data_IF_513927975016
#
_entry.id   IF_513927975016
#
_cell.length_a   1.000
_cell.length_b   1.000
_cell.length_c   1.000
_cell.angle_alpha   90.00
_cell.angle_beta   90.00
_cell.angle_gamma   90.00
#
_symmetry.space_group_name_H-M   'P 1'
#
loop_
_entity.id
_entity.type
_entity.pdbx_description
1 polymer ?
#
# COMPACT_ATOMS: atom_id res chain seq x y z
N UNK A 1 9.18 0.52 -21.68
CA UNK A 1 10.30 0.39 -21.15
C UNK A 1 9.04 0.92 -19.60
N UNK A 2 9.88 -0.20 -18.76
CA UNK A 2 9.25 -0.40 -17.78
C UNK A 2 9.85 0.85 -16.56
N UNK A 3 9.24 1.62 -16.32
CA UNK A 3 8.99 2.50 -15.20
C UNK A 3 9.20 1.75 -13.83
N UNK A 4 10.56 2.24 -13.16
CA UNK A 4 10.61 1.54 -11.61
C UNK A 4 9.39 1.95 -10.80
N UNK A 5 9.08 0.97 -10.23
CA UNK A 5 7.96 0.71 -8.88
C UNK A 5 8.84 2.48 -8.05
N UNK A 6 7.80 2.94 -7.52
CA UNK A 6 7.77 3.90 -6.16
C UNK A 6 7.56 3.42 -5.14
N UNK A 7 7.78 3.30 -4.20
CA UNK A 7 7.22 2.70 -2.93
C UNK A 7 7.42 3.84 -1.81
N UNK A 8 6.63 4.13 -1.20
CA UNK A 8 6.72 5.68 0.57
C UNK A 8 6.09 4.16 1.33
N UNK A 9 6.85 4.59 2.41
CA UNK A 9 6.84 3.68 3.57
C UNK A 9 6.36 4.56 4.69
N UNK A 10 5.61 4.50 5.37
CA UNK A 10 5.18 5.14 6.63
C UNK A 10 4.43 3.91 7.48
N UNK A 11 5.68 3.21 8.18
CA UNK A 11 5.35 2.10 9.06
C UNK A 11 6.38 1.70 10.35
N UNK A 12 5.69 1.55 11.59
CA UNK A 12 7.04 1.49 12.47
C UNK A 12 7.91 0.65 11.99
N UNK A 13 9.08 0.66 12.54
CA UNK A 13 10.28 0.07 12.13
C UNK A 13 10.82 -1.32 11.90
N UNK A 14 10.03 -1.86 12.81
CA UNK A 14 10.15 -3.41 12.55
C UNK A 14 9.77 -3.97 10.83
N UNK A 15 8.11 -3.63 10.99
CA UNK A 15 7.67 -3.57 9.28
C UNK A 15 8.59 -3.50 8.29
N UNK A 16 9.43 -2.14 8.45
CA UNK A 16 10.06 -1.27 7.58
C UNK A 16 11.48 -2.77 7.55
N UNK A 17 12.23 -3.07 8.64
CA UNK A 17 12.94 -4.13 8.15
C UNK A 17 12.58 -5.23 7.36
N UNK A 18 11.64 -5.45 8.08
CA UNK A 18 10.77 -6.81 7.08
C UNK A 18 11.19 -6.76 5.39
N UNK A 19 10.14 -5.47 5.17
CA UNK A 19 10.42 -5.18 3.63
C UNK A 19 11.89 -4.98 3.25
N UNK A 20 12.87 -4.48 4.24
CA UNK A 20 14.22 -4.29 3.31
C UNK A 20 14.34 -5.30 3.42
N UNK A 21 14.39 -6.49 4.13
CA UNK A 21 14.95 -7.65 4.16
C UNK A 21 14.52 -8.80 3.14
N UNK A 22 13.59 -8.82 3.00
CA UNK A 22 12.52 -9.35 1.59
C UNK A 22 11.92 -9.36 0.50
N UNK A 23 11.80 -7.92 0.25
CA UNK A 23 11.62 -6.55 -0.98
C UNK A 23 12.32 -7.08 -1.60
N UNK A 24 12.09 -7.23 -3.35
CA UNK A 24 13.13 -7.60 -4.61
C UNK A 24 13.80 -6.06 -4.45
N UNK A 25 15.30 -6.64 -5.10
CA UNK A 25 16.16 -5.63 -4.91
C UNK A 25 15.58 -4.14 -5.98
N UNK A 26 14.51 -4.24 -6.86
CA UNK A 26 13.94 -3.52 -7.16
C UNK A 26 12.88 -2.20 -6.72
N UNK A 27 12.44 -2.65 -5.52
CA UNK A 27 11.62 -1.50 -4.77
C UNK A 27 12.84 -0.55 -4.10
N UNK A 28 12.81 0.62 -4.89
CA UNK A 28 13.80 1.78 -4.23
C UNK A 28 13.11 2.74 -3.18
N UNK A 29 12.80 2.58 -2.08
CA UNK A 29 12.00 2.99 -0.89
C UNK A 29 13.10 4.62 -1.04
N UNK A 30 11.82 5.41 -1.92
CA UNK A 30 12.12 6.90 -1.86
C UNK A 30 11.18 7.44 -0.87
N UNK A 31 12.38 7.76 -0.03
CA UNK A 31 12.09 8.93 1.53
C UNK A 31 12.14 10.47 0.84
N UNK A 32 10.30 11.40 0.80
CA UNK A 32 10.45 12.75 0.61
C UNK A 32 9.77 13.32 1.99
N UNK A 33 9.62 14.26 2.40
CA UNK A 33 8.61 14.46 3.43
C UNK A 33 8.23 16.09 2.46
N UNK A 34 6.66 16.26 3.29
CA UNK A 34 6.03 17.10 2.67
C UNK A 34 5.51 17.31 0.76
N UNK A 35 3.70 17.60 1.43
CA UNK A 35 2.51 18.04 0.50
C UNK A 35 1.98 18.83 0.98
N UNK A 36 1.78 19.71 0.34
CA UNK A 36 0.29 20.62 0.56
C UNK A 36 -1.20 19.84 0.38
N UNK A 37 -2.16 20.31 1.72
CA UNK A 37 -3.45 20.05 2.13
C UNK A 37 -4.21 19.93 1.10
N UNK A 38 -4.43 18.70 0.63
CA UNK A 38 -5.62 18.43 -0.56
C UNK A 38 -6.41 17.31 -0.35
N UNK A 39 -6.28 16.30 0.69
CA UNK A 39 -6.94 15.21 0.92
C UNK A 39 -8.05 15.50 2.09
N UNK A 40 -9.74 14.93 1.53
CA UNK A 40 -10.41 14.39 3.09
C UNK A 40 -10.40 13.86 4.30
N UNK A 41 -9.34 14.38 4.73
CA UNK A 41 -8.88 13.28 6.12
C UNK A 41 -9.17 13.94 7.09
N UNK A 42 -9.27 13.86 8.34
CA UNK A 42 -9.69 14.03 9.68
C UNK A 42 -8.14 14.50 10.35
N UNK A 43 -7.17 14.00 10.48
CA UNK A 43 -5.59 14.05 10.41
C UNK A 43 -4.76 14.99 9.22
N UNK A 44 -4.47 15.51 10.30
CA UNK A 44 -3.48 16.68 9.24
C UNK A 44 -1.93 15.74 9.21
N UNK A 45 -1.45 15.05 9.52
CA UNK A 45 -0.38 13.76 9.46
C UNK A 45 -0.92 13.26 8.64
N UNK A 46 -1.48 12.33 8.46
CA UNK A 46 -2.12 11.74 7.70
C UNK A 46 -1.91 11.84 6.13
N UNK A 47 -2.85 13.43 6.15
CA UNK A 47 -3.20 14.34 5.23
C UNK A 47 -1.91 14.44 4.28
N UNK A 48 -1.17 14.85 5.04
CA UNK A 48 0.43 15.06 4.53
C UNK A 48 1.46 13.86 4.26
N UNK A 49 1.05 12.88 4.74
CA UNK A 49 1.34 11.56 4.17
C UNK A 49 1.21 11.09 2.56
N UNK A 50 -0.47 11.64 2.73
CA UNK A 50 -1.01 10.71 1.75
C UNK A 50 -0.83 12.31 0.56
N UNK A 51 -0.48 13.61 0.44
CA UNK A 51 0.19 14.44 -0.01
C UNK A 51 1.44 13.97 -0.49
N UNK A 52 2.62 13.53 0.40
CA UNK A 52 3.46 13.27 0.21
C UNK A 52 3.70 12.54 -1.49
N UNK A 53 3.08 10.94 -0.73
CA UNK A 53 2.96 9.92 -1.66
C UNK A 53 2.05 10.65 -2.80
N UNK A 54 1.40 11.11 -3.44
CA UNK A 54 0.83 12.02 -4.44
C UNK A 54 1.66 13.18 -4.83
N UNK A 55 2.85 13.88 -4.48
CA UNK A 55 3.76 14.40 -4.96
C UNK A 55 5.13 14.14 -5.12
N UNK A 56 5.32 12.06 -4.94
CA UNK A 56 6.15 12.03 -4.99
C UNK A 56 5.79 10.82 -6.32
N UNK A 57 4.46 10.51 -7.17
CA UNK A 57 3.97 9.84 -7.78
C UNK A 57 4.25 8.19 -7.48
N UNK A 58 4.21 7.97 -6.45
CA UNK A 58 4.37 7.00 -5.62
C UNK A 58 3.46 6.08 -6.12
N UNK A 59 3.76 4.53 -6.48
CA UNK A 59 2.43 3.95 -6.73
C UNK A 59 1.88 2.54 -5.81
N UNK A 60 2.62 2.85 -4.70
CA UNK A 60 2.33 2.31 -3.11
C UNK A 60 2.57 3.02 -2.37
N UNK A 61 1.71 3.35 -1.20
CA UNK A 61 1.91 3.62 -0.12
C UNK A 61 1.81 2.50 1.24
N UNK A 62 2.61 2.00 1.71
CA UNK A 62 2.55 0.86 2.97
C UNK A 62 2.38 2.04 4.15
N UNK A 63 1.31 1.88 5.17
CA UNK A 63 0.99 2.10 6.44
C UNK A 63 0.16 0.68 7.43
N UNK A 64 0.73 0.63 8.50
CA UNK A 64 -0.04 -0.04 9.43
C UNK A 64 -1.26 0.65 10.04
N UNK A 65 -1.45 1.61 10.03
CA UNK A 65 -2.87 2.59 10.23
C UNK A 65 -3.50 2.96 8.68
N UNK A 66 -3.72 1.75 8.25
CA UNK A 66 -4.90 1.75 6.80
C UNK A 66 -5.77 2.78 7.12
N UNK A 67 -6.55 2.04 8.36
CA UNK A 67 -7.91 2.81 8.35
C UNK A 67 -8.09 4.37 8.32
N UNK A 68 -6.84 4.96 8.53
CA UNK A 68 -7.09 6.21 8.61
C UNK A 68 -7.20 6.70 7.25
N UNK A 69 -6.48 6.32 6.14
CA UNK A 69 -6.66 6.53 4.81
C UNK A 69 -7.79 5.94 4.13
N UNK A 70 -8.54 5.25 4.87
CA UNK A 70 -10.04 4.75 4.25
C UNK A 70 -10.91 6.21 4.19
N UNK A 71 -11.13 7.24 3.43
CA UNK A 71 -11.69 8.18 2.86
C UNK A 71 -12.87 7.42 1.84
N UNK A 72 -13.90 8.57 1.30
CA UNK A 72 -14.72 8.23 0.39
C UNK A 72 -14.30 8.57 -0.83
N UNK A 73 -12.70 9.07 -0.83
CA UNK A 73 -11.86 9.36 -2.61
C UNK A 73 -11.73 7.94 -2.59
N UNK A 74 -11.21 6.79 -1.71
CA UNK A 74 -10.59 5.63 -1.78
C UNK A 74 -11.53 4.68 -2.27
N UNK A 75 -11.23 3.67 -3.36
CA UNK A 75 -11.97 2.25 -3.49
C UNK A 75 -11.42 1.36 -2.63
N UNK A 76 -12.03 0.73 -2.15
CA UNK A 76 -11.37 -0.62 -1.25
C UNK A 76 -12.01 -1.96 -1.23
N UNK A 77 -10.87 -2.82 -1.04
CA UNK A 77 -11.14 -4.30 -1.30
C UNK A 77 -10.30 -5.10 -0.27
N UNK A 78 -11.09 -6.09 -0.08
CA UNK A 78 -10.30 -6.89 0.55
C UNK A 78 -9.47 -7.76 0.33
N UNK A 79 -8.91 -8.30 1.24
CA UNK A 79 -7.24 -8.81 0.55
C UNK A 79 -7.52 -10.21 1.21
N UNK A 80 -6.97 -10.09 2.63
CA UNK A 80 -6.75 -11.50 3.34
C UNK A 80 -6.90 -11.34 4.77
N UNK A 81 -7.23 -12.75 5.46
CA UNK A 81 -7.61 -12.96 6.55
C UNK A 81 -6.07 -13.18 6.98
N UNK A 82 -5.97 -12.35 8.27
CA UNK A 82 -4.84 -12.39 9.23
C UNK A 82 -5.46 -12.88 10.44
N UNK A 83 -5.06 -14.03 11.27
CA UNK A 83 -4.98 -14.10 12.72
C UNK A 83 -4.11 -13.01 13.51
N UNK A 84 -4.15 -12.39 14.00
CA UNK A 84 -3.41 -11.82 15.30
C UNK A 84 -3.76 -12.30 16.53
N UNK A 85 -2.78 -12.82 17.46
CA UNK A 85 -2.71 -13.23 18.86
C UNK A 85 -3.85 -12.57 19.77
N UNK A 86 -4.34 -11.11 19.58
CA UNK A 86 -4.78 -10.24 20.44
C UNK A 86 -6.42 -10.29 19.88
N UNK A 87 -6.86 -9.83 18.42
CA UNK A 87 -8.27 -9.79 17.76
C UNK A 87 -8.93 -10.78 17.09
N UNK A 88 -8.09 -11.86 16.77
CA UNK A 88 -8.47 -13.29 16.59
C UNK A 88 -8.03 -12.85 14.63
N UNK A 89 -9.57 -13.13 14.13
CA UNK A 89 -9.57 -13.83 12.50
C UNK A 89 -9.49 -12.08 11.90
N UNK A 90 -8.96 -11.34 11.40
CA UNK A 90 -9.16 -10.11 11.05
C UNK A 90 -9.20 -9.71 9.32
N UNK A 91 -10.22 -9.37 8.42
CA UNK A 91 -10.32 -9.08 7.00
C UNK A 91 -8.86 -8.06 7.09
N UNK A 92 -8.05 -7.85 6.09
CA UNK A 92 -6.92 -6.75 5.75
C UNK A 92 -7.96 -6.25 4.21
N UNK A 93 -7.38 -5.13 4.25
CA UNK A 93 -8.07 -4.12 3.31
C UNK A 93 -6.48 -3.68 2.45
N UNK A 94 -6.81 -3.35 0.90
CA UNK A 94 -6.47 -2.59 -0.23
C UNK A 94 -7.31 -1.23 -0.03
N UNK A 95 -6.35 -0.36 -0.43
CA UNK A 95 -7.22 1.09 -1.14
C UNK A 95 -6.68 1.20 -2.34
N UNK A 96 -7.52 2.21 -3.34
CA UNK A 96 -7.06 2.69 -4.28
C UNK A 96 -7.73 3.91 -4.41
N UNK A 97 -6.23 5.31 -4.77
CA UNK A 97 -7.15 6.28 -5.02
C UNK A 97 -6.62 6.47 -6.49
N UNK A 98 -7.46 7.05 -6.97
CA UNK A 98 -7.61 7.99 -8.56
C UNK A 98 -7.71 9.07 -8.52
N UNK A 99 -6.46 10.32 -8.45
CA UNK A 99 -6.88 11.15 -8.07
C UNK A 99 -5.95 12.32 -9.59
N UNK A 100 -6.83 12.62 -10.22
CA UNK A 100 -6.14 13.31 -11.95
C UNK A 100 -5.14 12.13 -12.50
N UNK A 101 -4.01 12.68 -12.45
CA UNK A 101 -3.50 11.58 -13.29
C UNK A 101 -2.46 10.79 -12.38
N UNK A 102 -2.82 10.72 -10.85
CA UNK A 102 -1.99 9.89 -10.22
C UNK A 102 -3.16 8.56 -9.59
N UNK A 103 -2.57 7.52 -9.55
CA UNK A 103 -2.63 6.00 -9.41
C UNK A 103 -2.28 5.46 -7.88
N UNK A 104 -2.73 5.68 -6.91
CA UNK A 104 -1.83 5.18 -5.89
C UNK A 104 -2.54 3.79 -5.09
N UNK A 105 -1.90 3.03 -4.59
CA UNK A 105 -2.21 1.89 -3.86
C UNK A 105 -1.70 2.21 -2.23
N UNK A 106 -2.74 1.85 -1.48
CA UNK A 106 -2.53 2.30 0.13
C UNK A 106 -2.84 0.46 0.84
N UNK A 107 -1.41 0.15 1.29
CA UNK A 107 -2.10 -1.52 1.50
C UNK A 107 -1.21 -1.58 3.29
N UNK A 108 -1.63 -2.35 4.00
CA UNK A 108 -0.89 -3.14 4.80
C UNK A 108 0.43 -3.81 4.65
N UNK A 109 1.80 -3.59 5.82
CA UNK A 109 2.58 -4.28 5.42
C UNK A 109 2.29 -5.71 5.21
N UNK A 110 1.63 -6.46 5.79
CA UNK A 110 1.39 -7.90 5.46
C UNK A 110 0.81 -7.86 3.92
N UNK A 111 0.46 -7.48 3.79
CA UNK A 111 -0.64 -7.23 2.08
C UNK A 111 0.89 -7.60 1.05
N UNK A 112 1.48 -6.45 1.45
CA UNK A 112 2.64 -6.48 0.51
C UNK A 112 3.98 -7.13 0.80
N UNK A 113 4.32 -7.23 2.03
CA UNK A 113 5.10 -9.22 1.75
C UNK A 113 4.82 -10.24 1.28
N UNK A 114 3.22 -10.64 1.15
CA UNK A 114 2.63 -11.45 0.70
C UNK A 114 2.93 -11.39 -0.49
N UNK A 115 2.21 -10.28 -1.15
CA UNK A 115 2.54 -10.09 -2.82
C UNK A 115 4.01 -9.68 -3.48
N UNK A 116 5.41 -9.78 -2.40
CA UNK A 116 5.98 -9.66 -2.81
C UNK A 116 6.99 -11.06 -3.43
N UNK A 117 6.23 -11.93 -2.50
CA UNK A 117 6.36 -13.61 -2.19
C UNK A 117 5.28 -13.87 -3.37
N UNK A 118 4.64 -13.66 -3.56
CA UNK A 118 3.45 -14.14 -4.70
C UNK A 118 4.39 -13.59 -6.30
N UNK A 119 5.05 -12.67 -6.37
CA UNK A 119 5.68 -11.86 -7.65
C UNK A 119 5.06 -11.03 -7.93
N UNK A 120 3.64 -10.41 -7.18
CA UNK A 120 2.83 -9.48 -7.84
C UNK A 120 3.53 -7.95 -8.39
N UNK A 121 3.45 -7.76 -9.60
CA UNK A 121 3.24 -6.16 -10.12
C UNK A 121 2.86 -5.17 -9.32
N UNK A 122 3.53 -4.49 -8.86
CA UNK A 122 2.98 -3.34 -8.16
C UNK A 122 2.53 -1.79 -8.93
N UNK A 123 2.93 -2.17 -10.05
CA UNK A 123 2.13 -1.20 -11.00
C UNK A 123 0.34 -1.14 -10.46
N UNK A 124 -0.39 0.37 -10.24
CA UNK A 124 -1.36 -0.02 -9.40
C UNK A 124 -2.51 -0.55 -10.12
N UNK A 125 -2.54 -0.15 -11.07
CA UNK A 125 -3.52 -0.68 -12.10
C UNK A 125 -3.37 -2.66 -12.18
N UNK A 126 -2.71 -2.72 -12.40
CA UNK A 126 -1.92 -3.94 -12.48
C UNK A 126 -2.04 -5.32 -10.76
N UNK A 127 -1.77 -4.35 -10.00
CA UNK A 127 -1.73 -4.52 -8.56
C UNK A 127 -3.33 -4.92 -8.38
N UNK A 128 -3.88 -3.87 -8.82
CA UNK A 128 -5.50 -3.95 -8.05
C UNK A 128 -6.27 -4.59 -8.73
N UNK A 129 -6.03 -5.28 -10.19
CA UNK A 129 -6.80 -6.39 -10.65
C UNK A 129 -6.16 -7.83 -10.20
N UNK A 130 -5.15 -7.74 -9.77
CA UNK A 130 -4.71 -9.06 -9.28
C UNK A 130 -5.36 -9.24 -7.68
N UNK A 131 -5.18 -8.30 -6.74
CA UNK A 131 -5.84 -8.53 -5.50
C UNK A 131 -7.30 -8.59 -5.50
N UNK A 132 -8.07 -8.08 -6.03
CA UNK A 132 -9.63 -8.21 -6.77
C UNK A 132 -9.68 -9.82 -6.97
N UNK A 133 -8.97 -10.06 -7.50
CA UNK A 133 -9.18 -11.96 -8.05
C UNK A 133 -8.88 -12.70 -6.69
N UNK A 134 -10.21 -13.28 -6.20
CA UNK A 134 -9.96 -14.06 -4.72
C UNK A 134 -9.49 -15.15 -5.00
N UNK A 135 -8.44 -15.63 -4.79
CA UNK A 135 -7.38 -16.75 -4.85
C UNK A 135 -7.13 -17.56 -6.20
N UNK A 136 -6.13 -17.07 -6.73
CA UNK A 136 -5.47 -17.84 -7.81
C UNK A 136 -4.28 -18.26 -6.50
N UNK A 137 -4.73 -19.19 -6.13
CA UNK A 137 -3.82 -20.24 -5.51
C UNK A 137 -3.04 -21.17 -6.65
N UNK A 138 -1.61 -20.50 -6.93
CA UNK A 138 -0.98 -22.01 -8.02
C UNK A 138 -1.18 -23.33 -7.03
N UNK A 139 -2.02 -24.18 -7.26
CA UNK A 139 -2.10 -25.65 -7.23
C UNK A 139 -0.65 -25.96 -6.85
N UNK A 140 -0.43 -26.43 -5.76
CA UNK A 140 0.65 -27.71 -5.10
C UNK A 140 2.03 -27.95 -6.47
#
# INVERSE_FOLDING_TARGET
>A
MDRPVRVLLDVNVCSMIDIMKYGPDSLDPYLILGGEERFAMSDAEDAGVLATAFGAEADILVTDNLRDFATKDASVVDTQVVNTTHSGQRTLQALRYEIGSADLIVAHPFDVMQWIRLGYDFTPATLWNSIQQPGNEPGL
#
